data_IF_874954115403
#
_entry.id   IF_874954115403
#
_cell.length_a   1.000
_cell.length_b   1.000
_cell.length_c   1.000
_cell.angle_alpha   90.00
_cell.angle_beta   90.00
_cell.angle_gamma   90.00
#
_symmetry.space_group_name_H-M   'P 1'
#
loop_
_entity.id
_entity.type
_entity.pdbx_description
1 polymer ?
#
# COMPACT_ATOMS: atom_id res chain seq x y z
N UNK A 1 18.19 -16.43 -18.50
CA UNK A 1 18.41 -17.68 -17.61
C UNK A 1 19.30 -17.12 -16.13
N UNK A 2 18.63 -16.90 -14.84
CA UNK A 2 19.81 -16.19 -13.72
C UNK A 2 20.69 -17.01 -13.42
N UNK A 3 21.51 -16.36 -12.74
CA UNK A 3 22.97 -17.58 -12.42
C UNK A 3 22.29 -18.27 -11.20
N UNK A 4 22.48 -19.18 -10.97
CA UNK A 4 22.26 -19.83 -9.68
C UNK A 4 22.76 -19.62 -8.45
N UNK A 5 22.24 -19.12 -7.60
CA UNK A 5 22.67 -18.58 -6.12
C UNK A 5 22.65 -16.96 -6.50
N UNK A 6 22.49 -16.66 -7.68
CA UNK A 6 22.28 -14.84 -7.65
C UNK A 6 21.64 -14.14 -6.67
N UNK A 7 21.96 -13.20 -5.98
CA UNK A 7 20.91 -12.18 -4.77
C UNK A 7 19.55 -12.42 -5.42
N UNK A 8 19.06 -12.62 -6.95
CA UNK A 8 17.67 -12.23 -7.16
C UNK A 8 17.38 -13.65 -7.30
N UNK A 9 18.12 -14.55 -7.57
CA UNK A 9 17.18 -15.91 -7.46
C UNK A 9 16.85 -16.43 -6.45
N UNK A 10 17.82 -15.70 -5.11
CA UNK A 10 17.66 -15.79 -3.52
C UNK A 10 16.21 -15.35 -3.66
N UNK A 11 16.14 -14.02 -3.64
CA UNK A 11 14.53 -13.54 -3.31
C UNK A 11 13.69 -14.19 -4.03
N UNK A 12 13.75 -14.47 -5.56
CA UNK A 12 12.66 -14.96 -5.40
C UNK A 12 12.16 -16.58 -5.14
N UNK A 13 13.48 -17.37 -4.93
CA UNK A 13 12.97 -18.36 -4.24
C UNK A 13 12.36 -18.40 -2.44
N UNK A 14 12.87 -17.36 -2.21
CA UNK A 14 11.86 -16.80 -0.90
C UNK A 14 10.68 -16.48 -1.28
N UNK A 15 10.70 -16.04 -1.77
CA UNK A 15 9.25 -15.43 -2.04
C UNK A 15 8.23 -16.69 -2.79
N UNK A 16 8.87 -17.63 -3.86
CA UNK A 16 7.87 -18.50 -3.76
C UNK A 16 7.79 -19.69 -2.19
N UNK A 17 8.98 -19.53 -1.28
CA UNK A 17 8.68 -20.26 0.03
C UNK A 17 7.63 -20.06 0.69
N UNK A 18 7.68 -18.30 0.51
CA UNK A 18 6.35 -17.54 1.23
C UNK A 18 5.14 -17.94 0.73
N UNK A 19 4.70 -18.12 -0.64
CA UNK A 19 3.53 -17.86 -1.16
C UNK A 19 2.91 -19.17 -0.69
N UNK A 20 3.39 -20.09 -0.98
CA UNK A 20 2.80 -21.28 -0.46
C UNK A 20 2.20 -21.95 0.93
N UNK A 21 3.15 -20.61 1.89
CA UNK A 21 2.23 -20.93 3.18
C UNK A 21 0.76 -20.56 3.31
N UNK A 22 -0.09 -20.91 4.37
CA UNK A 22 -1.46 -21.00 4.13
C UNK A 22 -2.16 -21.80 3.23
N UNK A 23 -1.85 -22.67 2.29
CA UNK A 23 -2.02 -23.23 1.46
C UNK A 23 -3.59 -22.74 0.56
N UNK A 24 -4.35 -23.57 0.05
CA UNK A 24 -5.25 -22.71 -1.46
C UNK A 24 -4.34 -22.05 -2.39
N UNK A 25 -6.20 -20.93 -2.77
CA UNK A 25 -5.19 -19.87 -3.84
C UNK A 25 -4.67 -19.10 -3.40
N UNK A 26 -3.22 -18.46 -4.38
CA UNK A 26 -2.67 -17.47 -3.83
C UNK A 26 -2.28 -17.43 -2.17
N UNK A 27 -1.63 -16.44 -1.70
CA UNK A 27 -1.06 -16.41 -0.35
C UNK A 27 -2.19 -16.45 0.33
N UNK A 28 -2.04 -16.90 1.56
CA UNK A 28 -3.28 -17.03 2.80
C UNK A 28 -2.34 -16.35 4.17
N UNK A 29 -1.99 -15.50 4.48
CA UNK A 29 -0.80 -14.85 5.99
C UNK A 29 -1.55 -14.57 6.64
N UNK A 30 -2.55 -14.67 6.79
CA UNK A 30 -3.30 -13.23 7.87
C UNK A 30 -2.79 -12.89 9.11
N UNK A 31 -2.59 -11.61 9.53
CA UNK A 31 -1.92 -10.95 10.55
C UNK A 31 -2.23 -11.75 11.84
N UNK A 32 -1.33 -11.84 12.29
CA UNK A 32 -1.09 -12.38 13.67
C UNK A 32 -1.76 -13.87 13.46
N UNK A 33 -1.92 -14.53 12.54
CA UNK A 33 -2.04 -15.90 12.17
C UNK A 33 -0.86 -16.89 12.74
N UNK A 34 -0.83 -18.11 12.83
CA UNK A 34 -0.09 -19.13 12.72
C UNK A 34 0.95 -19.25 11.66
N UNK A 35 0.15 -18.75 10.17
CA UNK A 35 1.01 -18.60 8.89
C UNK A 35 1.76 -17.31 8.76
N UNK A 36 1.11 -16.24 9.22
CA UNK A 36 2.21 -15.35 9.51
C UNK A 36 3.46 -15.77 10.20
N UNK A 37 3.05 -16.05 11.42
CA UNK A 37 4.66 -16.40 12.57
C UNK A 37 5.12 -17.66 11.51
N UNK A 38 4.66 -18.61 10.81
CA UNK A 38 5.81 -19.06 10.00
C UNK A 38 6.31 -18.26 8.94
N UNK A 39 6.18 -17.20 8.08
CA UNK A 39 6.59 -16.69 7.03
C UNK A 39 7.75 -16.11 8.33
N UNK A 40 7.33 -15.16 9.34
CA UNK A 40 8.14 -14.81 10.09
C UNK A 40 9.52 -16.05 10.48
N UNK A 41 9.08 -17.15 11.49
CA UNK A 41 10.22 -17.92 11.59
C UNK A 41 11.45 -18.00 9.79
N UNK A 42 10.61 -18.23 8.86
CA UNK A 42 11.47 -18.26 7.45
C UNK A 42 12.68 -17.26 7.73
N UNK A 43 11.86 -15.83 7.38
CA UNK A 43 12.28 -14.79 7.74
C UNK A 43 13.53 -14.99 8.35
N UNK A 44 13.21 -14.90 9.75
CA UNK A 44 14.20 -15.13 10.58
C UNK A 44 15.33 -15.54 10.65
N UNK A 45 15.44 -17.23 10.07
CA UNK A 45 16.62 -17.91 9.04
C UNK A 45 17.28 -17.37 8.23
N UNK A 46 16.65 -16.67 7.82
CA UNK A 46 17.44 -16.17 6.23
C UNK A 46 17.96 -14.74 6.58
N UNK A 47 17.36 -14.08 7.91
CA UNK A 47 18.32 -12.86 8.14
C UNK A 47 19.43 -13.57 9.11
N UNK A 48 19.48 -14.72 9.79
CA UNK A 48 20.41 -15.40 10.60
C UNK A 48 21.65 -15.78 9.97
N UNK A 49 20.46 -16.14 8.47
CA UNK A 49 21.93 -16.80 7.36
C UNK A 49 22.68 -15.93 6.44
N UNK A 50 22.22 -14.62 6.69
CA UNK A 50 22.70 -13.02 6.15
C UNK A 50 23.72 -12.39 7.57
N UNK A 51 23.96 -13.33 8.73
CA UNK A 51 25.09 -12.84 9.27
C UNK A 51 24.79 -11.47 10.50
N UNK A 52 22.68 -11.48 10.21
CA UNK A 52 22.77 -9.86 11.16
C UNK A 52 22.09 -10.87 12.50
N UNK A 53 22.57 -9.68 13.49
CA UNK A 53 21.69 -10.04 14.46
C UNK A 53 19.97 -9.55 14.28
N UNK A 54 19.51 -10.49 15.27
CA UNK A 54 17.69 -10.97 14.90
C UNK A 54 17.74 -10.44 16.25
N UNK A 55 16.37 -9.96 16.04
CA UNK A 55 15.19 -9.68 17.32
C UNK A 55 14.41 -9.27 16.89
N UNK A 56 13.03 -9.85 17.95
CA UNK A 56 11.88 -9.34 18.28
C UNK A 56 11.31 -8.26 19.10
N UNK A 57 11.05 -7.55 18.25
CA UNK A 57 10.30 -6.04 19.36
C UNK A 57 9.00 -6.79 20.75
N UNK A 58 8.63 -5.67 21.08
CA UNK A 58 7.33 -5.77 21.83
C UNK A 58 5.98 -5.72 21.26
N UNK A 59 5.62 -5.00 19.71
CA UNK A 59 4.90 -5.15 18.67
C UNK A 59 4.72 -6.24 18.11
N UNK A 60 5.98 -7.59 18.25
CA UNK A 60 6.20 -8.80 17.11
C UNK A 60 7.22 -8.41 16.33
N UNK A 61 7.24 -7.20 15.46
CA UNK A 61 8.39 -7.10 14.55
C UNK A 61 9.48 -7.58 14.71
N UNK A 62 10.37 -8.58 14.02
CA UNK A 62 10.83 -9.10 13.23
C UNK A 62 11.99 -7.87 12.98
N UNK A 63 13.28 -7.69 13.62
CA UNK A 63 14.34 -7.18 12.89
C UNK A 63 15.43 -7.94 12.95
N UNK A 64 16.47 -7.35 11.89
CA UNK A 64 17.59 -8.28 11.64
C UNK A 64 18.82 -6.98 11.17
N UNK A 65 19.51 -6.76 12.57
CA UNK A 65 20.72 -5.69 12.37
C UNK A 65 22.07 -6.17 11.50
N UNK A 66 22.38 -5.44 10.93
CA UNK A 66 23.88 -5.64 10.48
C UNK A 66 24.75 -5.36 11.96
N UNK A 67 25.98 -6.35 12.20
CA UNK A 67 26.73 -6.06 13.27
C UNK A 67 27.71 -4.42 12.94
N UNK A 68 28.03 -4.19 11.82
CA UNK A 68 28.78 -2.93 11.48
C UNK A 68 27.89 -1.65 11.49
N UNK A 69 26.62 -1.55 11.96
CA UNK A 69 25.78 -0.48 12.22
C UNK A 69 24.58 -0.84 11.76
N UNK A 70 23.22 -0.26 11.84
CA UNK A 70 21.62 -0.48 11.77
C UNK A 70 20.98 0.81 11.85
N UNK A 71 21.56 2.21 11.59
CA UNK A 71 20.86 3.39 11.25
C UNK A 71 20.16 3.49 10.51
N UNK A 72 20.18 3.04 9.19
CA UNK A 72 19.56 3.11 7.81
C UNK A 72 18.63 1.62 8.50
N UNK A 73 17.22 1.52 7.84
CA UNK A 73 16.35 0.46 8.03
C UNK A 73 15.93 0.30 6.42
N UNK A 74 15.43 -0.93 6.29
CA UNK A 74 14.83 -1.10 5.24
C UNK A 74 13.46 -2.50 5.64
N UNK A 75 12.50 -2.54 5.37
CA UNK A 75 11.43 -3.67 5.20
C UNK A 75 10.64 -3.47 4.61
N UNK A 76 9.51 -4.11 4.73
CA UNK A 76 7.88 -4.18 4.61
C UNK A 76 7.19 -5.25 5.99
N UNK A 77 6.39 -5.95 5.12
CA UNK A 77 5.26 -6.75 5.69
C UNK A 77 5.13 -8.30 5.11
N UNK A 78 5.16 -9.10 6.32
CA UNK A 78 4.96 -10.46 5.45
C UNK A 78 3.61 -11.63 5.75
N UNK A 79 2.51 -10.32 6.22
CA UNK A 79 1.32 -10.77 6.13
C UNK A 79 0.49 -10.69 4.80
N UNK A 80 -0.21 -11.06 3.79
CA UNK A 80 -1.34 -11.19 3.40
C UNK A 80 -2.81 -10.93 3.13
N UNK A 81 -3.62 -10.48 2.41
CA UNK A 81 -4.83 -10.30 2.30
C UNK A 81 -5.26 -12.17 2.26
N UNK A 82 -6.13 -12.80 2.42
CA UNK A 82 -6.85 -14.06 1.50
C UNK A 82 -6.61 -14.11 0.19
N UNK A 83 -6.54 -15.15 -0.38
CA UNK A 83 -5.76 -14.91 -2.01
C UNK A 83 -4.85 -13.99 -2.52
N UNK A 84 -3.87 -13.72 -1.62
CA UNK A 84 -3.41 -12.40 -1.87
C UNK A 84 -2.36 -12.88 -3.07
N UNK A 85 -1.72 -11.95 -3.43
CA UNK A 85 -0.36 -11.71 -4.30
C UNK A 85 1.11 -13.22 -3.86
N UNK A 86 2.08 -12.91 -4.48
CA UNK A 86 3.16 -13.99 -4.43
C UNK A 86 4.12 -12.44 -3.68
N UNK A 87 4.18 -10.89 -4.15
CA UNK A 87 5.19 -9.88 -4.02
C UNK A 87 4.52 -9.03 -3.05
N UNK A 88 3.65 -8.62 -3.05
CA UNK A 88 2.81 -7.96 -1.61
C UNK A 88 3.56 -8.14 -0.53
N UNK A 89 4.43 -7.05 0.06
CA UNK A 89 5.12 -7.10 1.81
C UNK A 89 6.08 -7.95 1.52
N UNK A 90 5.65 -8.92 0.48
CA UNK A 90 6.91 -10.13 0.83
C UNK A 90 7.94 -9.38 0.26
N UNK A 91 7.84 -9.08 -1.35
CA UNK A 91 9.50 -8.80 -2.02
C UNK A 91 9.82 -7.77 -1.06
N UNK A 92 9.60 -6.80 -0.33
CA UNK A 92 10.35 -5.74 0.45
C UNK A 92 11.28 -5.81 1.91
N UNK A 93 10.52 -7.31 2.36
CA UNK A 93 11.43 -8.10 3.64
C UNK A 93 12.44 -8.89 3.15
N UNK A 94 12.38 -9.95 1.87
CA UNK A 94 13.11 -10.47 1.12
C UNK A 94 14.20 -9.69 0.12
N UNK A 95 13.99 -8.59 -0.23
CA UNK A 95 15.09 -8.01 -1.03
C UNK A 95 15.35 -7.15 0.16
N UNK A 96 15.21 -6.85 1.59
CA UNK A 96 15.75 -5.77 1.85
C UNK A 96 17.24 -6.83 2.90
N UNK A 97 16.23 -7.98 3.27
CA UNK A 97 17.61 -9.11 3.45
C UNK A 97 18.76 -8.90 2.90
N UNK A 98 18.26 -9.19 1.78
CA UNK A 98 19.62 -9.76 0.09
C UNK A 98 19.93 -7.82 0.09
N UNK A 99 19.95 -6.97 0.14
CA UNK A 99 20.33 -5.45 0.07
C UNK A 99 20.94 -5.16 1.38
N UNK A 100 20.71 -5.39 2.46
CA UNK A 100 21.55 -5.11 3.83
C UNK A 100 22.65 -6.20 3.78
N UNK A 101 22.66 -7.14 3.48
CA UNK A 101 23.83 -8.36 3.51
C UNK A 101 25.19 -7.61 2.18
N UNK A 102 24.74 -7.21 1.51
CA UNK A 102 25.48 -7.04 0.13
C UNK A 102 25.69 -5.12 0.16
N UNK A 103 24.99 -4.68 1.56
CA UNK A 103 25.84 -3.39 1.73
C UNK A 103 26.53 -2.98 3.00
N UNK A 104 26.78 -4.44 3.61
CA UNK A 104 27.33 -4.62 4.96
C UNK A 104 27.26 -3.89 6.18
N UNK A 105 26.08 -3.06 6.32
CA UNK A 105 25.08 -2.44 6.93
C UNK A 105 23.83 -2.06 7.02
N UNK A 106 23.06 -1.51 7.70
CA UNK A 106 21.96 -1.18 7.88
C UNK A 106 20.88 -1.94 8.60
N UNK A 107 19.76 -2.30 8.63
CA UNK A 107 18.84 -3.44 9.16
C UNK A 107 17.63 -3.67 8.18
N UNK A 108 17.32 -4.91 8.63
CA UNK A 108 16.28 -5.46 7.87
C UNK A 108 14.43 -5.40 8.73
N UNK A 109 13.54 -5.08 8.67
CA UNK A 109 12.35 -5.15 9.30
C UNK A 109 11.47 -6.10 8.83
N UNK A 110 10.62 -7.08 9.38
CA UNK A 110 9.60 -7.74 9.03
C UNK A 110 8.05 -7.09 10.09
N UNK A 111 7.45 -6.16 9.75
CA UNK A 111 6.39 -5.41 10.54
C UNK A 111 5.03 -6.43 10.74
N UNK A 112 4.56 -6.42 11.62
CA UNK A 112 3.22 -7.48 11.97
C UNK A 112 2.00 -6.71 11.43
N UNK A 113 0.68 -7.78 10.52
CA UNK A 113 -0.42 -7.09 10.10
C UNK A 113 0.02 -5.72 9.67
N UNK A 114 0.02 -5.61 8.38
CA UNK A 114 0.31 -4.38 7.70
C UNK A 114 -1.22 -4.18 7.16
N UNK A 115 -1.76 -5.44 6.49
CA UNK A 115 -2.74 -5.20 6.02
C UNK A 115 -4.22 -4.78 6.64
N UNK A 116 -4.01 -5.21 8.04
CA UNK A 116 -5.49 -4.67 8.62
C UNK A 116 -5.62 -3.55 9.47
N UNK A 117 -3.84 -2.65 8.98
CA UNK A 117 -3.81 -1.55 9.84
C UNK A 117 -2.80 -0.85 10.18
N UNK A 118 -1.32 -1.84 9.88
CA UNK A 118 -0.29 -1.67 10.06
C UNK A 118 0.20 -1.56 11.62
N UNK A 119 -0.40 -2.78 12.04
CA UNK A 119 -0.03 -2.77 13.53
C UNK A 119 1.62 -2.57 14.54
N UNK A 120 2.39 -3.58 13.58
CA UNK A 120 3.78 -3.38 13.76
C UNK A 120 4.40 -2.01 13.82
N UNK A 121 4.14 -1.44 12.81
CA UNK A 121 5.01 0.09 12.58
C UNK A 121 4.17 0.77 13.61
N UNK A 122 2.71 0.50 13.76
CA UNK A 122 2.26 1.55 14.30
C UNK A 122 2.48 1.38 16.20
N UNK A 123 3.40 0.44 16.11
CA UNK A 123 3.49 -0.02 17.68
C UNK A 123 5.32 0.20 17.78
N UNK A 124 5.94 0.41 16.98
CA UNK A 124 7.50 0.16 16.96
C UNK A 124 7.85 1.60 17.87
N UNK A 125 8.33 1.25 18.81
CA UNK A 125 9.27 2.51 19.65
C UNK A 125 10.20 2.42 19.61
N UNK A 126 11.04 1.79 18.56
CA UNK A 126 12.72 2.14 18.12
C UNK A 126 12.31 2.95 16.86
N UNK A 127 13.22 4.02 16.45
CA UNK A 127 13.35 4.87 15.88
C UNK A 127 15.05 4.68 14.86
N UNK A 128 14.95 4.23 13.61
CA UNK A 128 15.26 4.30 12.65
C UNK A 128 15.67 5.70 12.19
N UNK A 129 17.42 6.27 11.61
CA UNK A 129 17.50 7.40 11.46
C UNK A 129 17.16 7.81 10.01
N UNK A 130 16.90 6.63 9.19
CA UNK A 130 16.02 6.85 7.71
C UNK A 130 15.38 5.12 7.57
N UNK A 131 14.61 5.10 6.77
CA UNK A 131 13.69 4.52 5.94
C UNK A 131 13.50 4.09 4.61
N UNK A 132 13.84 3.04 4.07
CA UNK A 132 13.57 2.39 2.47
C UNK A 132 12.74 1.48 2.49
N UNK A 133 11.35 1.72 1.85
CA UNK A 133 10.73 0.66 1.29
C UNK A 133 10.61 0.03 0.08
N UNK A 134 11.03 -1.21 -0.22
CA UNK A 134 10.93 -1.60 -1.53
C UNK A 134 8.71 -2.32 -1.79
N UNK A 135 8.25 -1.90 -2.74
CA UNK A 135 7.51 -2.45 -2.88
C UNK A 135 6.86 -3.01 -3.98
N UNK A 136 5.95 -3.87 -4.34
CA UNK A 136 5.46 -3.37 -5.60
C UNK A 136 4.52 -2.46 -5.67
N UNK A 137 4.23 -2.08 -7.30
CA UNK A 137 3.37 -0.72 -7.59
C UNK A 137 1.89 -0.71 -6.64
N UNK A 138 1.39 -1.65 -7.17
CA UNK A 138 -0.46 -2.08 -7.05
C UNK A 138 -1.37 -1.34 -8.00
N UNK A 139 -0.44 -0.85 -9.20
CA UNK A 139 -1.30 0.02 -10.26
C UNK A 139 -0.43 -0.18 -11.45
N UNK A 140 -0.91 0.64 -12.87
CA UNK A 140 -0.63 0.17 -13.42
C UNK A 140 0.35 1.17 -14.56
N UNK A 141 0.92 2.40 -13.61
CA UNK A 141 1.55 3.61 -13.76
C UNK A 141 2.82 3.31 -14.69
N UNK A 142 3.17 2.64 -13.77
CA UNK A 142 5.08 2.05 -14.18
C UNK A 142 4.86 1.08 -15.71
N UNK A 143 4.16 0.60 -15.52
CA UNK A 143 3.74 -0.39 -16.56
C UNK A 143 3.26 0.17 -18.12
N UNK A 144 2.11 1.30 -18.03
CA UNK A 144 1.94 2.20 -18.97
C UNK A 144 3.40 2.79 -19.51
N UNK A 145 3.70 3.63 -18.69
CA UNK A 145 5.28 3.86 -18.56
C UNK A 145 6.53 3.35 -19.29
N UNK A 146 6.26 2.03 -19.19
CA UNK A 146 7.17 1.19 -19.84
C UNK A 146 8.72 1.45 -18.71
N UNK A 147 8.57 2.05 -17.31
CA UNK A 147 9.08 2.21 -16.15
C UNK A 147 9.47 0.86 -15.57
N UNK A 148 10.70 0.38 -14.93
CA UNK A 148 10.67 -0.31 -14.32
C UNK A 148 10.35 -0.69 -13.08
N UNK A 149 11.13 0.97 -12.56
CA UNK A 149 10.91 1.65 -11.27
C UNK A 149 10.31 2.67 -10.84
N UNK A 150 9.64 2.98 -9.93
CA UNK A 150 9.05 4.69 -9.39
C UNK A 150 9.65 4.63 -8.46
N UNK A 151 9.57 6.07 -8.23
CA UNK A 151 9.84 6.74 -6.50
C UNK A 151 8.87 7.17 -6.03
N UNK A 152 8.55 7.03 -5.06
CA UNK A 152 7.16 7.16 -4.40
C UNK A 152 6.84 8.66 -3.70
N UNK A 153 6.36 9.45 -3.77
CA UNK A 153 6.15 10.82 -3.63
C UNK A 153 5.66 11.09 -2.23
N UNK A 154 4.83 10.27 -2.06
CA UNK A 154 3.93 10.03 -0.63
C UNK A 154 2.66 8.76 -0.95
N UNK A 155 2.37 8.90 0.43
CA UNK A 155 0.97 7.36 0.49
C UNK A 155 0.03 8.65 0.93
N UNK A 156 -0.63 8.53 -0.17
CA UNK A 156 -2.48 9.42 -0.61
C UNK A 156 -3.03 9.15 1.10
N UNK A 157 -3.51 10.10 1.22
CA UNK A 157 -4.60 10.17 2.37
C UNK A 157 -5.82 9.54 2.27
N UNK A 158 -6.36 9.27 3.25
CA UNK A 158 -7.71 8.08 2.73
C UNK A 158 -8.94 8.76 4.15
N UNK A 159 -9.98 9.59 3.33
CA UNK A 159 -11.22 9.61 3.99
C UNK A 159 -12.15 8.92 3.69
N UNK A 160 -12.40 8.45 4.48
CA UNK A 160 -14.19 7.24 4.65
C UNK A 160 -15.64 7.73 5.31
N UNK A 161 -16.57 7.79 5.23
CA UNK A 161 -17.87 7.83 5.60
C UNK A 161 -18.99 7.54 4.94
N UNK A 162 -20.09 8.35 4.95
CA UNK A 162 -21.41 7.57 4.75
C UNK A 162 -22.29 8.69 5.07
N UNK A 163 -23.17 9.33 3.26
CA UNK A 163 -24.35 10.24 3.64
C UNK A 163 -25.38 9.40 4.05
N UNK A 164 -26.24 10.29 4.51
CA UNK A 164 -27.64 9.64 5.06
C UNK A 164 -28.73 10.22 4.16
N UNK A 165 -29.34 9.84 3.03
CA UNK A 165 -30.18 11.28 2.65
C UNK A 165 -31.52 10.76 3.01
N UNK A 166 -32.47 11.66 3.25
CA UNK A 166 -33.75 11.28 3.82
C UNK A 166 -34.76 12.09 2.64
N UNK A 167 -36.00 11.51 2.32
CA UNK A 167 -36.98 11.87 1.67
C UNK A 167 -37.83 11.70 2.11
N UNK A 168 -39.47 11.49 1.49
CA UNK A 168 -40.87 11.12 1.98
C UNK A 168 -41.54 9.33 0.58
N UNK A 169 -41.76 8.71 2.07
CA UNK A 169 -42.01 7.92 1.20
C UNK A 169 -43.41 7.89 0.37
N UNK A 170 -43.59 7.47 -0.86
CA UNK A 170 -45.11 7.26 -1.52
C UNK A 170 -45.18 6.40 -2.47
N UNK A 171 -46.53 6.13 -3.00
CA UNK A 171 -46.96 5.63 -4.07
C UNK A 171 -46.53 5.93 -5.32
N UNK A 172 -45.66 5.03 -5.87
CA UNK A 172 -44.93 5.49 -7.46
C UNK A 172 -45.77 5.77 -8.16
N UNK A 173 -47.03 5.26 -8.89
CA UNK A 173 -47.76 5.39 -9.75
C UNK A 173 -48.36 6.61 -9.01
N UNK A 174 -48.70 7.54 -7.83
CA UNK A 174 -50.01 8.15 -7.54
C UNK A 174 -49.43 9.44 -7.24
N UNK A 175 -48.55 9.51 -6.89
CA UNK A 175 -47.29 11.00 -5.96
C UNK A 175 -47.16 11.62 -7.92
N UNK A 176 -47.75 12.51 -8.02
CA UNK A 176 -47.08 13.44 -9.18
C UNK A 176 -45.29 13.60 -9.08
N UNK A 177 -44.69 13.51 -10.42
CA UNK A 177 -43.34 14.25 -10.50
C UNK A 177 -42.85 15.27 -9.30
N UNK A 178 -43.55 16.28 -9.96
CA UNK A 178 -43.06 17.41 -9.28
C UNK A 178 -43.80 17.55 -7.53
N UNK A 179 -42.78 17.72 -6.88
CA UNK A 179 -42.46 17.56 -5.19
C UNK A 179 -42.67 16.50 -4.75
N UNK A 180 -42.00 15.15 -5.39
CA UNK A 180 -41.05 14.23 -4.53
C UNK A 180 -39.96 14.50 -3.68
N UNK A 181 -40.38 14.68 -3.16
CA UNK A 181 -38.72 14.08 -1.73
C UNK A 181 -37.81 12.38 -2.03
N UNK A 182 -37.44 12.23 -3.04
CA UNK A 182 -36.62 11.03 -3.58
C UNK A 182 -35.50 10.42 -3.09
N UNK A 183 -35.46 10.10 -1.95
CA UNK A 183 -33.76 10.01 -1.36
C UNK A 183 -33.06 8.79 -2.36
N UNK A 184 -33.29 8.28 -3.27
CA UNK A 184 -32.63 7.37 -4.36
C UNK A 184 -32.24 8.56 -5.52
N UNK A 185 -33.38 9.73 -5.74
CA UNK A 185 -32.72 10.64 -6.55
C UNK A 185 -31.31 11.53 -6.55
N UNK A 186 -31.74 12.07 -5.10
CA UNK A 186 -30.84 12.90 -4.15
C UNK A 186 -29.64 11.97 -4.02
N UNK A 187 -29.48 10.24 -4.03
CA UNK A 187 -28.21 9.67 -3.84
C UNK A 187 -27.56 9.72 -5.03
N UNK A 188 -28.54 9.42 -6.34
CA UNK A 188 -27.96 9.48 -7.71
C UNK A 188 -26.98 10.71 -8.16
N UNK A 189 -27.50 12.00 -7.67
CA UNK A 189 -27.08 12.64 -7.56
C UNK A 189 -25.71 13.26 -6.96
N UNK A 190 -25.29 12.62 -5.58
CA UNK A 190 -24.76 12.48 -4.66
C UNK A 190 -23.46 11.39 -5.34
N UNK A 191 -23.89 10.54 -5.94
CA UNK A 191 -22.65 9.17 -6.53
C UNK A 191 -21.90 10.50 -7.73
N UNK A 192 -23.00 10.92 -8.51
CA UNK A 192 -22.08 11.96 -9.80
C UNK A 192 -21.48 13.00 -9.19
N UNK A 193 -21.91 13.01 -8.16
CA UNK A 193 -21.01 14.68 -7.68
C UNK A 193 -19.51 13.90 -6.73
N UNK A 194 -19.60 12.72 -6.35
CA UNK A 194 -18.48 12.29 -5.32
C UNK A 194 -17.31 11.82 -6.89
N UNK A 195 -17.39 11.15 -7.90
CA UNK A 195 -17.00 11.09 -9.30
C UNK A 195 -16.55 12.35 -9.93
N UNK A 196 -17.31 13.63 -9.87
CA UNK A 196 -16.86 14.65 -10.58
C UNK A 196 -15.87 15.46 -9.70
N UNK A 197 -16.24 15.44 -8.20
CA UNK A 197 -15.34 16.14 -7.26
C UNK A 197 -13.67 15.32 -7.35
N UNK A 198 -13.94 13.91 -7.69
CA UNK A 198 -12.64 13.40 -7.94
C UNK A 198 -12.00 14.23 -8.93
N UNK A 199 -12.65 13.71 -9.92
CA UNK A 199 -11.94 14.16 -11.65
C UNK A 199 -11.50 15.90 -11.51
N UNK A 200 -11.96 16.51 -10.30
CA UNK A 200 -11.56 18.15 -10.43
C UNK A 200 -10.48 18.11 -9.28
N UNK A 201 -9.79 17.21 -9.00
CA UNK A 201 -8.53 17.28 -8.27
C UNK A 201 -7.61 16.41 -8.72
N UNK A 202 -6.78 16.61 -9.31
CA UNK A 202 -5.43 15.97 -9.97
C UNK A 202 -4.83 15.01 -9.06
N UNK A 203 -4.71 13.71 -9.36
CA UNK A 203 -4.32 12.72 -8.57
C UNK A 203 -5.52 11.75 -7.56
N UNK A 204 -6.11 12.81 -6.96
CA UNK A 204 -7.69 12.22 -6.33
C UNK A 204 -8.46 11.16 -6.75
N UNK A 205 -9.01 10.43 -6.06
CA UNK A 205 -10.00 9.42 -6.82
C UNK A 205 -10.95 9.19 -5.08
N UNK A 206 -12.08 8.76 -5.67
CA UNK A 206 -13.49 8.82 -4.89
C UNK A 206 -14.80 8.27 -5.85
N UNK A 207 -14.70 6.91 -4.50
CA UNK A 207 -15.85 6.01 -4.75
C UNK A 207 -16.67 5.74 -4.20
N UNK A 208 -18.09 5.33 -4.88
CA UNK A 208 -18.91 5.55 -3.91
C UNK A 208 -19.04 4.14 -4.19
N UNK A 209 -19.04 2.66 -3.03
CA UNK A 209 -18.45 1.75 -2.70
C UNK A 209 -19.88 0.97 -2.52
N UNK A 210 -21.16 1.14 -2.00
CA UNK A 210 -22.24 0.91 -1.19
C UNK A 210 -23.46 1.94 -1.19
N UNK A 211 -24.43 1.57 -1.25
CA UNK A 211 -25.48 2.46 -1.91
C UNK A 211 -26.54 1.47 -1.20
N UNK A 212 -27.16 1.83 0.10
CA UNK A 212 -28.71 0.85 0.55
C UNK A 212 -29.94 2.09 0.50
N UNK A 213 -30.80 1.40 0.25
CA UNK A 213 -32.41 2.45 -0.36
C UNK A 213 -33.14 1.40 0.60
N UNK A 214 -34.32 2.17 1.24
CA UNK A 214 -35.16 1.62 2.40
C UNK A 214 -36.60 2.66 1.36
N UNK A 215 -37.94 1.82 1.43
CA UNK A 215 -37.73 0.44 1.95
C UNK A 215 -37.36 -0.47 0.41
N UNK A 216 -36.68 -0.02 -0.27
CA UNK A 216 -36.26 -0.66 -2.04
C UNK A 216 -37.30 -1.58 -1.98
N UNK A 217 -38.97 -1.28 -2.12
CA UNK A 217 -39.58 -1.83 -3.02
C UNK A 217 -40.15 -0.79 -4.38
N UNK A 218 -40.27 -1.94 -5.07
CA UNK A 218 -39.97 -1.22 -6.92
C UNK A 218 -41.16 -0.26 -7.09
N UNK A 219 -42.54 -0.46 -6.05
CA UNK A 219 -43.54 1.01 -6.34
C UNK A 219 -44.25 1.86 -5.31
N UNK A 220 -42.38 1.97 -4.55
CA UNK A 220 -42.24 3.18 -3.36
C UNK A 220 -41.29 4.01 -3.39
N UNK A 221 -41.70 5.49 -3.39
CA UNK A 221 -40.80 5.98 -3.21
C UNK A 221 -39.75 6.34 -2.22
N UNK A 222 -38.53 5.97 -2.36
CA UNK A 222 -37.41 5.83 -1.33
C UNK A 222 -37.56 6.98 -0.48
N UNK A 223 -37.70 6.36 1.02
CA UNK A 223 -37.74 7.49 1.89
C UNK A 223 -36.12 7.74 2.70
N UNK A 224 -35.29 6.43 2.42
CA UNK A 224 -33.74 7.10 2.82
C UNK A 224 -33.04 5.73 1.57
N UNK A 225 -31.71 7.05 1.87
CA UNK A 225 -30.62 6.27 0.98
C UNK A 225 -29.23 6.68 1.86
N UNK A 226 -28.86 5.56 2.08
CA UNK A 226 -27.46 5.99 2.61
C UNK A 226 -26.64 5.63 1.47
N UNK A 227 -25.25 6.34 1.44
CA UNK A 227 -23.97 6.10 0.49
C UNK A 227 -23.16 6.17 1.30
N UNK A 228 -22.07 5.35 0.62
CA UNK A 228 -20.54 5.67 1.17
C UNK A 228 -19.84 5.68 0.27
N UNK A 229 -19.13 6.81 0.72
CA UNK A 229 -18.08 7.18 0.04
C UNK A 229 -16.27 6.57 0.69
N UNK A 230 -15.53 6.27 -0.45
CA UNK A 230 -13.97 6.08 -0.35
C UNK A 230 -13.65 7.39 -1.02
N UNK A 231 -12.58 8.21 -0.34
CA UNK A 231 -11.73 9.67 -0.79
C UNK A 231 -10.23 9.68 -0.90
N UNK A 232 -9.33 9.49 -1.22
CA UNK A 232 -8.50 9.54 -1.36
C UNK A 232 -7.58 10.59 -2.31
N UNK A 233 -6.78 11.16 -1.88
CA UNK A 233 -5.81 12.85 -2.41
C UNK A 233 -4.44 12.37 -2.00
N UNK A 234 -3.41 12.92 -2.76
CA UNK A 234 -2.07 12.65 -2.71
C UNK A 234 -1.43 12.89 -1.70
N UNK A 235 -1.77 14.44 -1.30
CA UNK A 235 -1.17 15.41 -0.44
C UNK A 235 -2.00 16.23 0.47
N UNK A 236 -2.27 16.76 1.37
CA UNK A 236 -2.91 17.88 2.37
C UNK A 236 -3.94 18.60 1.47
N UNK A 237 -3.16 19.23 1.21
CA UNK A 237 -4.11 19.97 -0.10
C UNK A 237 -5.14 19.66 -0.75
N UNK A 238 -4.59 18.67 -1.72
CA UNK A 238 -5.98 18.07 -2.38
C UNK A 238 -6.78 17.51 -1.89
N UNK A 239 -6.26 16.63 -0.47
CA UNK A 239 -7.21 16.39 0.34
C UNK A 239 -8.01 16.84 0.99
N UNK A 240 -7.59 17.99 1.66
CA UNK A 240 -8.98 19.33 2.17
C UNK A 240 -9.77 19.56 0.85
N UNK A 241 -9.26 19.80 0.16
CA UNK A 241 -10.45 20.24 -1.18
C UNK A 241 -11.22 19.31 -1.33
N UNK A 242 -11.10 17.81 -1.78
CA UNK A 242 -11.68 16.52 -1.79
C UNK A 242 -12.89 16.76 -1.10
N UNK A 243 -12.16 16.35 0.66
CA UNK A 243 -13.18 16.25 1.52
C UNK A 243 -14.16 17.85 1.64
N UNK A 244 -14.08 18.79 1.46
CA UNK A 244 -14.61 20.08 1.46
C UNK A 244 -15.38 19.59 0.26
N UNK A 245 -14.78 19.38 -1.08
CA UNK A 245 -15.65 20.06 -2.10
C UNK A 245 -17.27 19.08 -2.18
N UNK A 246 -16.44 17.48 -1.25
CA UNK A 246 -17.94 16.94 -0.75
C UNK A 246 -18.43 17.16 0.32
N UNK A 247 -18.33 17.88 1.10
CA UNK A 247 -19.04 17.76 2.50
C UNK A 247 -18.84 16.91 3.22
N UNK A 248 -18.17 15.97 3.28
CA UNK A 248 -18.00 14.83 3.66
C UNK A 248 -17.73 14.89 5.18
N UNK A 249 -17.90 14.60 5.94
CA UNK A 249 -17.87 14.06 7.43
C UNK A 249 -17.21 12.64 7.77
N UNK A 250 -15.89 12.45 7.93
CA UNK A 250 -15.46 11.08 7.61
C UNK A 250 -15.58 10.62 9.00
N UNK A 251 -15.54 9.37 9.37
CA UNK A 251 -15.29 8.72 10.22
C UNK A 251 -14.64 7.71 10.18
N UNK A 252 -13.73 7.81 9.31
CA UNK A 252 -12.16 7.00 9.05
C UNK A 252 -11.62 7.92 8.38
N UNK A 253 -10.11 8.35 8.76
CA UNK A 253 -9.70 9.47 8.36
C UNK A 253 -8.30 8.70 8.73
N UNK A 254 -7.14 8.98 7.82
CA UNK A 254 -5.78 8.38 7.44
C UNK A 254 -5.30 10.23 6.58
N UNK A 255 -4.26 10.60 7.01
CA UNK A 255 -3.72 11.93 6.93
C UNK A 255 -2.46 11.63 5.25
N UNK A 256 -2.61 12.15 4.45
CA UNK A 256 -1.17 11.89 3.55
C UNK A 256 0.04 12.20 3.89
N UNK A 257 0.63 11.09 4.05
CA UNK A 257 2.02 10.94 4.27
C UNK A 257 3.24 11.34 2.92
N UNK A 258 3.63 12.38 3.18
CA UNK A 258 4.82 13.12 1.98
C UNK A 258 6.12 12.13 2.55
N UNK A 259 6.97 11.60 1.38
CA UNK A 259 8.44 10.74 1.31
C UNK A 259 9.33 12.23 1.59
N UNK A 260 10.57 11.61 1.93
CA UNK A 260 11.53 12.32 2.31
C UNK A 260 11.89 12.87 1.29
N UNK A 261 12.77 14.18 1.13
CA UNK A 261 13.06 14.87 -0.20
C UNK A 261 14.25 14.54 -0.57
N UNK A 262 15.50 14.24 0.43
CA UNK A 262 16.90 13.82 0.33
C UNK A 262 16.43 12.04 0.06
N UNK A 263 15.72 11.55 0.28
CA UNK A 263 15.60 10.32 0.19
C UNK A 263 14.97 9.58 -1.60
N UNK A 264 14.10 10.61 -1.45
CA UNK A 264 13.62 10.38 -3.05
C UNK A 264 14.75 11.01 -3.77
N UNK A 265 15.14 12.17 -3.62
CA UNK A 265 16.48 12.61 -4.85
C UNK A 265 17.53 11.56 -4.59
N UNK A 266 17.91 11.15 -3.35
CA UNK A 266 18.56 9.51 -3.73
C UNK A 266 18.47 8.87 -4.75
N UNK A 267 17.50 7.85 -4.39
CA UNK A 267 16.51 6.84 -5.24
C UNK A 267 16.43 7.69 -6.84
N UNK A 268 16.15 8.87 -7.05
CA UNK A 268 16.27 9.69 -8.40
C UNK A 268 17.38 9.51 -9.32
N UNK A 269 18.41 9.68 -8.19
CA UNK A 269 19.82 9.66 -8.99
C UNK A 269 20.03 7.96 -9.14
N UNK A 270 19.80 6.99 -8.18
CA UNK A 270 20.22 5.98 -8.11
C UNK A 270 19.59 5.22 -10.15
N UNK A 271 18.67 5.21 -10.08
CA UNK A 271 17.47 5.44 -11.14
C UNK A 271 18.41 6.22 -12.64
N UNK A 272 18.16 7.28 -12.28
CA UNK A 272 19.61 8.03 -13.72
C UNK A 272 20.77 7.85 -13.81
N UNK A 273 21.50 7.13 -12.79
CA UNK A 273 22.87 6.91 -12.89
C UNK A 273 23.25 5.68 -13.46
N UNK A 274 21.83 4.98 -13.66
CA UNK A 274 21.72 3.35 -14.22
C UNK A 274 21.06 3.50 -16.10
N UNK A 275 20.66 5.13 -16.17
CA UNK A 275 19.87 4.90 -17.74
C UNK A 275 18.65 4.73 -17.72
N UNK A 276 17.75 4.64 -16.16
CA UNK A 276 16.82 4.14 -16.20
C UNK A 276 15.41 5.09 -16.39
N UNK A 277 14.48 5.47 -16.88
CA UNK A 277 13.43 6.43 -16.63
C UNK A 277 13.47 6.26 -15.13
N UNK A 278 13.25 8.05 -14.67
CA UNK A 278 12.96 8.71 -13.51
C UNK A 278 11.22 8.74 -13.51
N UNK A 279 10.49 8.14 -12.97
CA UNK A 279 9.06 8.42 -12.61
C UNK A 279 8.98 8.30 -11.03
N UNK A 280 8.54 9.42 -11.32
CA UNK A 280 8.08 9.87 -9.34
C UNK A 280 6.14 9.76 -9.34
N UNK A 281 5.78 9.52 -8.28
CA UNK A 281 4.06 9.00 -8.60
C UNK A 281 3.62 8.94 -6.81
N UNK A 282 2.36 8.87 -6.50
CA UNK A 282 2.12 8.82 -4.98
C UNK A 282 1.42 7.27 -4.93
N UNK A 283 1.58 6.65 -4.03
CA UNK A 283 0.90 5.47 -3.56
C UNK A 283 -0.45 5.34 -3.14
N UNK A 284 -1.49 5.43 -3.99
CA UNK A 284 -2.73 4.93 -3.13
C UNK A 284 -3.30 3.90 -2.18
N UNK A 285 -2.40 3.03 -1.78
CA UNK A 285 -2.42 2.33 -0.92
C UNK A 285 -1.26 2.07 0.35
N UNK A 286 -1.92 2.13 1.45
CA UNK A 286 -1.13 2.30 2.59
C UNK A 286 0.07 1.29 2.48
N UNK A 287 1.04 2.15 3.46
CA UNK A 287 2.18 1.00 3.49
C UNK A 287 3.28 1.61 5.09
N UNK A 288 3.55 0.85 5.40
CA UNK A 288 4.84 0.83 6.66
C UNK A 288 5.65 2.13 6.65
N UNK A 289 5.42 2.51 5.75
CA UNK A 289 6.01 3.73 4.98
C UNK A 289 5.81 5.17 5.37
N UNK A 290 4.52 4.74 5.45
CA UNK A 290 3.46 5.71 5.60
C UNK A 290 3.31 6.25 7.10
N UNK A 291 3.45 5.27 7.95
CA UNK A 291 3.13 5.20 9.34
C UNK A 291 4.47 5.47 9.82
N UNK A 292 6.00 5.30 9.27
CA UNK A 292 7.17 6.18 9.82
C UNK A 292 7.34 7.47 9.29
N UNK A 293 6.60 7.75 8.40
CA UNK A 293 6.55 9.24 7.93
C UNK A 293 5.72 9.96 8.96
N UNK A 294 4.87 9.49 8.93
CA UNK A 294 4.13 10.01 10.25
C UNK A 294 4.36 10.41 11.34
N UNK A 295 5.48 9.53 12.21
CA UNK A 295 5.93 9.39 13.09
C UNK A 295 7.44 10.62 12.67
N UNK A 296 7.69 10.85 12.11
CA UNK A 296 8.60 12.09 11.52
C UNK A 296 10.09 11.34 11.04
N UNK A 297 10.17 9.56 10.97
CA UNK A 297 10.99 9.38 11.05
C UNK A 297 11.30 9.63 9.31
N UNK A 298 12.65 10.20 8.60
CA UNK A 298 12.45 10.16 7.24
C UNK A 298 12.34 8.59 6.36
N UNK A 299 11.20 8.79 5.21
CA UNK A 299 10.98 7.53 4.78
C UNK A 299 11.04 7.90 3.28
N UNK A 300 11.53 6.78 2.49
CA UNK A 300 11.30 7.01 0.97
C UNK A 300 10.49 5.30 0.67
N UNK A 301 9.90 5.22 -0.42
CA UNK A 301 9.72 3.80 -1.73
C UNK A 301 10.53 3.96 -2.32
N UNK A 302 11.03 3.10 -3.06
CA UNK A 302 10.91 2.57 -4.64
C UNK A 302 10.01 1.22 -4.97
N UNK A 303 9.24 1.59 -5.56
CA UNK A 303 8.42 0.88 -6.43
C UNK A 303 8.75 -0.27 -7.73
N UNK A 304 8.57 -1.20 -7.49
CA UNK A 304 9.11 -2.24 -8.89
C UNK A 304 7.67 -2.45 -9.62
N UNK A 305 7.04 -2.41 -10.68
CA UNK A 305 6.33 -2.40 -11.78
C UNK A 305 5.39 -3.43 -11.56
N UNK A 306 4.25 -3.11 -11.57
CA UNK A 306 3.31 -4.41 -11.52
C UNK A 306 2.61 -4.74 -12.85
N UNK A 307 2.81 -5.45 -12.90
CA UNK A 307 2.39 -5.99 -14.38
C UNK A 307 0.68 -6.70 -14.53
N UNK A 308 0.55 -7.72 -15.52
CA UNK A 308 -1.11 -7.96 -15.28
C UNK A 308 -2.07 -6.58 -15.44
N UNK A 309 -1.55 -5.00 -15.84
CA UNK A 309 -2.99 -4.67 -15.49
C UNK A 309 -2.42 -3.76 -14.01
N UNK A 310 -1.66 -4.27 -13.28
CA UNK A 310 -1.19 -3.80 -12.13
C UNK A 310 -1.92 -4.21 -10.97
N UNK A 311 -2.49 -5.49 -11.05
CA UNK A 311 -2.98 -6.75 -10.27
C UNK A 311 -2.11 -7.11 -9.02
N UNK A 312 -3.23 -6.54 -7.77
CA UNK A 312 -2.67 -7.08 -6.61
C UNK A 312 -3.79 -7.44 -5.71
N UNK A 313 -3.42 -7.97 -4.38
CA UNK A 313 -4.26 -8.67 -3.63
C UNK A 313 -5.15 -9.99 -4.23
N UNK A 314 -4.10 -10.29 -5.25
CA UNK A 314 -4.83 -11.45 -6.31
C UNK A 314 -3.61 -12.74 -6.29
N UNK A 315 -4.19 -13.71 -6.07
CA UNK A 315 -3.12 -14.50 -6.88
C UNK A 315 -2.72 -14.12 -8.38
N UNK A 316 -3.44 -13.23 -9.25
CA UNK A 316 -2.87 -12.80 -10.37
C UNK A 316 -1.59 -11.85 -10.43
N UNK A 317 -1.18 -11.47 -9.23
CA UNK A 317 -0.34 -10.23 -9.11
C UNK A 317 1.18 -11.11 -9.83
N UNK A 318 1.99 -10.01 -10.43
CA UNK A 318 2.88 -10.32 -11.28
C UNK A 318 3.96 -8.93 -11.61
N UNK A 319 5.28 -9.21 -10.94
CA UNK A 319 6.49 -8.19 -11.25
C UNK A 319 7.16 -9.46 -12.09
N UNK A 320 8.21 -8.52 -13.10
CA UNK A 320 9.02 -9.84 -14.13
C UNK A 320 10.53 -9.72 -13.12
N UNK A 321 11.05 -11.12 -13.47
CA UNK A 321 12.43 -11.24 -12.61
C UNK A 321 13.64 -9.91 -12.52
N UNK A 322 13.81 -9.50 -13.54
CA UNK A 322 14.02 -8.06 -14.06
C UNK A 322 14.22 -6.94 -13.41
N UNK A 323 12.74 -6.54 -12.93
CA UNK A 323 11.98 -5.14 -12.25
C UNK A 323 12.21 -5.53 -10.72
N UNK A 324 12.42 -6.99 -10.35
CA UNK A 324 12.40 -7.37 -9.31
C UNK A 324 14.12 -7.38 -9.21
N UNK A 325 14.80 -7.87 -9.85
CA UNK A 325 16.73 -7.42 -9.80
C UNK A 325 16.73 -6.28 -9.64
N UNK A 326 16.52 -5.39 -10.79
CA UNK A 326 17.14 -4.02 -10.94
C UNK A 326 16.18 -2.88 -8.87
N UNK A 327 14.79 -3.60 -8.37
CA UNK A 327 14.53 -2.99 -7.52
C UNK A 327 15.70 -3.04 -6.19
N UNK A 328 16.37 -4.55 -6.19
CA UNK A 328 17.25 -5.00 -5.29
C UNK A 328 18.63 -4.07 -5.38
N UNK A 329 19.18 -4.06 -6.91
CA UNK A 329 20.21 -3.43 -6.86
C UNK A 329 20.06 -1.45 -6.53
N UNK A 330 19.30 -1.46 -6.87
CA UNK A 330 19.24 0.15 -6.51
C UNK A 330 18.26 0.45 -4.98
N UNK A 331 18.15 -0.11 -4.00
CA UNK A 331 18.34 -0.56 -2.86
C UNK A 331 19.22 -0.73 -2.12
N UNK A 332 19.75 -1.48 -2.64
CA UNK A 332 21.36 -1.46 -2.49
C UNK A 332 22.27 -0.87 -2.25
N UNK A 333 22.10 -0.26 -3.56
CA UNK A 333 22.87 1.36 -3.74
C UNK A 333 22.63 2.38 -2.75
N UNK A 334 21.32 2.49 -2.65
CA UNK A 334 20.84 3.66 -1.95
C UNK A 334 21.14 3.32 -0.18
N UNK A 335 21.07 2.33 0.28
CA UNK A 335 21.92 2.00 1.60
C UNK A 335 23.09 2.04 1.83
N UNK A 336 23.76 1.93 0.83
CA UNK A 336 25.33 2.27 0.87
C UNK A 336 25.94 3.84 0.98
N UNK A 337 24.82 4.54 1.10
CA UNK A 337 25.09 6.44 0.99
C UNK A 337 24.38 6.47 2.18
#
# INVERSE_FOLDING_TARGET
MLEPGSAVARVLARLEELYVIGGGLGANRIGYSSEEDEAHRLARGWMEQAGLDVSVDAAGNLIGRHPAGSAAWTGSHLDSVPNGGRYDGALGVVAGIEAVERAGHGAVVAFRDEERGCAGSRALTERPDSYVELHVEQGPVLAAGSAPLGVVTGIAGVARGEFELEGRPGHAGTVPMAGREDALVSAAELVLRVRDAALGIEGAVATVGRLEVDPGALNVIPGRAVVSVDARAPDTERFERLIGALGLEPTYRVEPAAMDAELRALLCRELGSRGLPVVELSSGAGHDAGILAAKGIPSAMLFVRSLNGGASHSPEELSSDEDVALGVEVLTAALRR
#
